data_IF_270576587417
#
_entry.id   IF_270576587417
#
_cell.length_a   1.000
_cell.length_b   1.000
_cell.length_c   1.000
_cell.angle_alpha   90.00
_cell.angle_beta   90.00
_cell.angle_gamma   90.00
#
_symmetry.space_group_name_H-M   'P 1'
#
loop_
_entity.id
_entity.type
_entity.pdbx_description
1 polymer ?
#
# COMPACT_ATOMS: atom_id res chain seq x y z
N UNK A 1 -30.14 -22.16 -32.87
CA UNK A 1 -28.91 -21.52 -32.40
C UNK A 1 -27.69 -22.10 -32.05
N UNK A 2 -26.78 -23.43 -32.85
CA UNK A 2 -25.89 -23.94 -32.35
C UNK A 2 -25.01 -23.26 -31.06
N UNK A 3 -24.16 -22.03 -31.98
CA UNK A 3 -23.28 -21.07 -31.48
C UNK A 3 -23.10 -20.61 -30.54
N UNK A 4 -24.31 -19.92 -30.20
CA UNK A 4 -25.03 -19.00 -29.12
C UNK A 4 -25.15 -19.81 -27.60
N UNK A 5 -25.26 -20.90 -28.10
CA UNK A 5 -25.92 -21.59 -27.00
C UNK A 5 -24.41 -22.65 -26.58
N UNK A 6 -23.98 -22.59 -27.20
CA UNK A 6 -22.16 -23.05 -26.93
C UNK A 6 -21.87 -21.91 -26.32
N UNK A 7 -21.18 -20.71 -26.90
CA UNK A 7 -20.75 -19.88 -26.49
C UNK A 7 -21.47 -19.48 -24.91
N UNK A 8 -22.65 -19.64 -24.52
CA UNK A 8 -23.15 -19.45 -23.39
C UNK A 8 -22.55 -20.46 -22.24
N UNK A 9 -22.70 -21.92 -22.79
CA UNK A 9 -22.47 -22.88 -22.31
C UNK A 9 -21.00 -22.81 -21.50
N UNK A 10 -20.33 -21.87 -22.22
CA UNK A 10 -18.51 -21.88 -22.15
C UNK A 10 -18.77 -21.09 -20.96
N UNK A 11 -19.34 -20.19 -21.26
CA UNK A 11 -19.13 -18.66 -20.28
C UNK A 11 -20.09 -19.27 -18.73
N UNK A 12 -20.71 -20.19 -19.07
CA UNK A 12 -21.33 -20.82 -17.66
C UNK A 12 -20.07 -21.35 -17.01
N UNK A 13 -19.55 -22.68 -17.57
CA UNK A 13 -18.34 -22.91 -16.85
C UNK A 13 -17.47 -22.13 -16.30
N UNK A 14 -16.94 -21.28 -17.13
CA UNK A 14 -15.92 -20.26 -16.70
C UNK A 14 -16.03 -19.35 -15.49
N UNK A 15 -17.38 -19.41 -15.52
CA UNK A 15 -18.14 -18.58 -13.75
C UNK A 15 -18.14 -19.42 -12.96
N UNK A 16 -18.24 -20.86 -12.97
CA UNK A 16 -18.69 -21.62 -12.45
C UNK A 16 -16.66 -22.20 -11.94
N UNK A 17 -15.77 -21.73 -12.54
CA UNK A 17 -14.18 -22.24 -11.80
C UNK A 17 -14.17 -20.94 -11.47
N UNK A 18 -14.49 -19.65 -11.72
CA UNK A 18 -13.84 -18.44 -11.20
C UNK A 18 -14.40 -18.30 -9.77
N UNK A 19 -16.06 -18.91 -9.94
CA UNK A 19 -16.36 -19.19 -8.39
C UNK A 19 -15.59 -20.07 -6.92
N UNK A 20 -15.57 -21.45 -8.08
CA UNK A 20 -14.59 -22.30 -7.23
C UNK A 20 -13.38 -22.34 -6.67
N UNK A 21 -12.62 -21.81 -8.04
CA UNK A 21 -11.23 -21.04 -7.21
C UNK A 21 -11.32 -19.86 -6.07
N UNK A 22 -12.16 -19.20 -6.20
CA UNK A 22 -12.28 -18.02 -5.27
C UNK A 22 -12.59 -18.74 -4.09
N UNK A 23 -13.77 -20.05 -3.81
CA UNK A 23 -13.84 -20.35 -2.91
C UNK A 23 -12.58 -21.05 -2.14
N UNK A 24 -11.66 -21.85 -3.01
CA UNK A 24 -10.79 -22.07 -2.65
C UNK A 24 -9.77 -21.47 -2.32
N UNK A 25 -9.85 -20.16 -2.10
CA UNK A 25 -8.74 -18.93 -1.75
C UNK A 25 -7.95 -19.00 -2.71
N UNK A 26 -7.71 -19.29 -4.10
CA UNK A 26 -7.14 -19.05 -5.01
C UNK A 26 -6.93 -17.89 -5.62
N UNK A 27 -8.49 -17.07 -5.49
CA UNK A 27 -8.28 -15.59 -6.05
C UNK A 27 -8.17 -15.27 -4.77
N UNK A 28 -7.60 -13.89 -5.49
CA UNK A 28 -7.63 -12.42 -4.09
C UNK A 28 -9.19 -11.49 -5.08
N UNK A 29 -9.89 -10.89 -4.21
CA UNK A 29 -10.66 -9.94 -4.57
C UNK A 29 -10.17 -8.78 -4.77
N UNK A 30 -10.38 -8.32 -5.86
CA UNK A 30 -9.44 -6.90 -6.35
C UNK A 30 -9.70 -5.95 -5.59
N UNK A 31 -10.79 -5.53 -4.78
CA UNK A 31 -11.63 -4.13 -4.32
C UNK A 31 -10.48 -4.79 -3.10
N UNK A 32 -10.75 -5.90 -2.33
CA UNK A 32 -10.35 -6.41 -0.99
C UNK A 32 -8.83 -6.13 -0.70
N UNK A 33 -8.46 -6.49 -1.99
CA UNK A 33 -6.78 -6.33 -2.28
C UNK A 33 -6.36 -5.08 -1.99
N UNK A 34 -7.08 -4.28 -3.02
CA UNK A 34 -7.31 -2.32 -2.73
C UNK A 34 -6.91 -1.80 -1.67
N UNK A 35 -7.84 -2.41 -0.86
CA UNK A 35 -8.75 -1.67 0.96
C UNK A 35 -7.39 -2.31 1.41
N UNK A 36 -6.98 -3.23 1.29
CA UNK A 36 -6.03 -3.87 1.87
C UNK A 36 -4.66 -3.35 2.10
N UNK A 37 -4.00 -3.09 0.81
CA UNK A 37 -3.44 -2.21 0.47
C UNK A 37 -3.06 -0.55 0.81
N UNK A 38 -4.46 -0.08 0.70
CA UNK A 38 -4.77 1.57 1.38
C UNK A 38 -4.76 1.18 2.59
N UNK A 39 -4.88 0.70 3.80
CA UNK A 39 -5.07 0.67 4.93
C UNK A 39 -3.62 0.38 5.80
N UNK A 40 -2.70 -0.64 4.65
CA UNK A 40 -1.18 -0.89 4.95
C UNK A 40 -0.65 0.52 4.90
N UNK A 41 -1.28 1.08 3.71
CA UNK A 41 -0.12 2.48 3.58
C UNK A 41 0.06 3.33 4.14
N UNK A 42 -1.83 3.82 4.79
CA UNK A 42 -1.88 4.50 5.71
C UNK A 42 -1.39 4.46 7.00
N UNK A 43 -1.43 3.24 7.77
CA UNK A 43 -0.88 2.87 9.08
C UNK A 43 0.66 2.81 8.88
N UNK A 44 1.73 2.62 7.88
CA UNK A 44 2.80 3.16 7.41
C UNK A 44 3.05 4.81 7.73
N UNK A 45 2.39 5.14 6.86
CA UNK A 45 2.33 7.24 7.04
C UNK A 45 2.38 7.05 8.38
N UNK A 46 0.87 7.06 8.87
CA UNK A 46 0.52 7.36 10.33
C UNK A 46 1.85 6.90 11.13
N UNK A 47 2.63 5.68 11.30
CA UNK A 47 3.66 5.64 11.82
C UNK A 47 4.65 5.80 11.78
N UNK A 48 5.21 6.52 10.26
CA UNK A 48 6.34 7.55 10.36
C UNK A 48 6.14 8.91 11.25
N UNK A 49 4.86 9.25 11.09
CA UNK A 49 4.62 10.65 11.70
C UNK A 49 4.76 10.51 12.97
N UNK A 50 4.15 9.65 13.39
CA UNK A 50 4.26 9.20 15.13
C UNK A 50 5.76 9.01 15.99
N UNK A 51 6.58 8.99 14.72
CA UNK A 51 8.18 8.07 14.98
C UNK A 51 8.78 9.39 15.28
N UNK A 52 8.11 10.69 14.26
CA UNK A 52 8.95 12.03 14.35
C UNK A 52 8.31 12.78 15.36
N UNK A 53 7.22 12.50 15.76
CA UNK A 53 6.89 13.15 16.84
C UNK A 53 7.33 12.32 18.27
N UNK A 54 7.71 11.73 18.82
CA UNK A 54 8.40 10.61 19.69
C UNK A 54 9.95 11.02 19.58
N UNK A 55 10.57 10.93 18.02
CA UNK A 55 12.17 11.26 17.85
C UNK A 55 12.62 12.35 17.97
N UNK A 56 11.60 13.74 17.45
CA UNK A 56 12.51 15.00 17.53
C UNK A 56 13.31 15.37 19.16
N UNK A 57 12.10 15.03 20.45
CA UNK A 57 12.79 15.91 21.40
C UNK A 57 13.55 14.69 22.00
N UNK A 58 14.19 14.09 21.41
CA UNK A 58 15.61 12.61 21.96
C UNK A 58 16.15 13.41 20.94
N UNK A 59 16.82 13.73 19.68
CA UNK A 59 17.71 14.10 18.73
C UNK A 59 17.39 15.86 19.22
N UNK A 60 16.93 16.28 19.54
CA UNK A 60 16.95 17.94 20.05
C UNK A 60 18.20 17.28 21.10
N UNK A 61 17.54 16.50 21.87
CA UNK A 61 18.50 16.56 23.50
C UNK A 61 20.21 16.14 23.06
N UNK A 62 19.93 15.30 22.51
CA UNK A 62 21.32 14.41 21.78
C UNK A 62 22.42 15.68 21.22
N UNK A 63 21.64 16.68 20.06
CA UNK A 63 22.52 17.41 19.63
C UNK A 63 22.47 19.03 20.67
N UNK A 64 21.77 19.09 21.45
CA UNK A 64 21.40 20.29 22.53
C UNK A 64 21.21 21.26 21.80
N UNK A 65 19.80 20.77 21.20
CA UNK A 65 19.26 22.21 20.34
C UNK A 65 17.72 22.08 20.69
N UNK A 66 16.88 23.17 20.21
CA UNK A 66 15.89 23.42 20.60
C UNK A 66 14.92 22.07 20.23
N UNK A 67 13.51 21.78 20.92
CA UNK A 67 13.10 20.70 19.97
C UNK A 67 11.80 21.11 18.90
N UNK A 68 11.39 22.42 18.96
CA UNK A 68 10.45 23.03 17.98
C UNK A 68 10.87 23.17 16.99
N UNK A 69 12.65 23.29 16.80
CA UNK A 69 13.20 23.74 15.00
C UNK A 69 13.46 22.54 14.86
N UNK A 70 13.63 21.40 15.90
CA UNK A 70 13.75 20.04 15.00
C UNK A 70 12.71 19.55 15.15
N UNK A 71 12.19 19.56 15.33
CA UNK A 71 10.40 18.60 15.08
C UNK A 71 10.25 19.29 13.94
N UNK A 72 10.16 20.71 13.42
CA UNK A 72 9.93 21.17 12.16
C UNK A 72 10.58 21.12 10.73
N UNK A 73 11.77 20.70 11.29
CA UNK A 73 12.75 19.96 10.01
C UNK A 73 12.29 18.56 9.94
N UNK A 74 12.63 17.88 10.70
CA UNK A 74 12.24 16.77 10.64
C UNK A 74 10.69 16.38 10.26
N UNK A 75 9.68 16.82 10.44
CA UNK A 75 8.42 16.50 10.24
C UNK A 75 8.33 17.27 8.73
N UNK A 76 8.67 18.32 8.12
CA UNK A 76 9.05 18.73 7.17
C UNK A 76 9.97 17.41 5.81
N UNK A 77 10.68 17.21 6.39
CA UNK A 77 11.48 16.64 6.02
C UNK A 77 11.14 15.01 5.56
N UNK A 78 10.20 14.19 6.60
CA UNK A 78 9.06 13.44 6.49
C UNK A 78 8.25 13.14 5.79
N UNK A 79 7.44 14.19 5.92
CA UNK A 79 5.99 14.35 4.85
C UNK A 79 6.94 14.84 3.47
N UNK A 80 8.07 15.44 3.32
CA UNK A 80 8.07 15.09 1.47
C UNK A 80 8.91 13.88 1.83
N UNK A 81 9.55 12.98 2.19
CA UNK A 81 9.85 12.00 1.59
C UNK A 81 8.36 11.03 1.49
N UNK A 82 7.73 10.82 2.67
CA UNK A 82 5.95 10.32 2.57
C UNK A 82 5.06 10.50 1.05
N UNK A 83 5.52 11.55 0.29
CA UNK A 83 4.73 12.18 -0.61
C UNK A 83 5.45 11.31 -1.63
N UNK A 84 6.72 11.69 -1.96
CA UNK A 84 7.60 11.33 -2.85
C UNK A 84 7.80 9.35 -2.78
N UNK A 85 7.32 9.05 -2.20
CA UNK A 85 6.66 7.59 -1.65
C UNK A 85 5.49 7.15 -2.57
N UNK A 86 4.66 8.18 -2.04
CA UNK A 86 3.32 8.01 -2.90
C UNK A 86 3.50 8.01 -4.16
N UNK A 87 4.00 9.07 -4.72
CA UNK A 87 4.11 9.59 -6.26
C UNK A 87 4.98 8.17 -7.10
N UNK A 88 5.87 7.50 -6.38
CA UNK A 88 6.57 6.42 -6.62
C UNK A 88 6.12 5.31 -7.38
N UNK A 89 5.70 4.90 -8.83
CA UNK A 89 5.04 4.07 -9.21
C UNK A 89 5.51 2.39 -8.84
N UNK A 90 4.47 1.53 -8.49
CA UNK A 90 4.64 0.49 -7.49
C UNK A 90 5.52 -0.46 -8.68
N UNK A 91 5.79 -0.52 -9.90
CA UNK A 91 6.51 -1.55 -10.64
C UNK A 91 7.85 -1.13 -10.42
N UNK A 92 8.40 0.20 -10.06
CA UNK A 92 9.48 0.80 -9.86
C UNK A 92 10.34 -0.21 -8.51
N UNK A 93 9.32 0.12 -7.30
CA UNK A 93 9.71 -0.40 -6.01
C UNK A 93 9.62 -1.93 -6.08
N UNK A 94 8.71 -2.78 -6.90
CA UNK A 94 8.51 -4.41 -7.31
C UNK A 94 10.37 -4.29 -8.38
N UNK A 95 10.52 -3.70 -8.96
CA UNK A 95 12.16 -3.89 -9.59
C UNK A 95 12.98 -4.01 -8.76
N UNK A 96 13.38 -2.68 -7.78
CA UNK A 96 14.38 -2.40 -7.23
C UNK A 96 14.26 -3.05 -6.16
N UNK A 97 13.37 -4.52 -5.38
CA UNK A 97 13.23 -5.12 -4.70
C UNK A 97 13.99 -7.13 -5.02
N UNK A 98 13.32 -6.56 -6.56
CA UNK A 98 13.88 -7.82 -7.33
C UNK A 98 15.30 -7.95 -7.98
N UNK A 99 16.26 -6.66 -7.89
CA UNK A 99 17.68 -6.35 -7.91
C UNK A 99 18.58 -6.57 -6.70
#
# INVERSE_FOLDING_TARGET
MAEARRLHEIFKVQRAKLAFEKEQGKLIDVAAAERTVFARAKAERDSHIAWVQRSAPLMAAELGVKTGPMFTVLDRLMREHLEHLAETPLEELFVAETN
#
